data_IF_494594945875
#
_entry.id   IF_494594945875
#
_cell.length_a   1.000
_cell.length_b   1.000
_cell.length_c   1.000
_cell.angle_alpha   90.00
_cell.angle_beta   90.00
_cell.angle_gamma   90.00
#
_symmetry.space_group_name_H-M   'P 1'
#
loop_
_entity.id
_entity.type
_entity.pdbx_description
1 polymer ?
#
# COMPACT_ATOMS: atom_id res chain seq x y z
N UNK A 1 3.15 -3.76 8.76
CA UNK A 1 4.17 -4.33 7.81
C UNK A 1 4.78 -3.91 6.83
N UNK A 2 4.73 -2.32 6.28
CA UNK A 2 5.61 -1.82 5.64
C UNK A 2 6.71 -1.47 5.94
N UNK A 3 6.28 -1.04 7.24
CA UNK A 3 7.80 -0.41 8.29
C UNK A 3 8.61 -1.30 8.51
N UNK A 4 8.16 -2.56 8.95
CA UNK A 4 8.80 -3.66 9.09
C UNK A 4 9.62 -4.00 7.31
N UNK A 5 9.01 -4.16 6.60
CA UNK A 5 10.15 -4.24 5.13
C UNK A 5 10.72 -3.28 4.94
N UNK A 6 10.40 -1.63 4.88
CA UNK A 6 11.44 -1.13 4.70
C UNK A 6 12.26 -0.41 5.70
N UNK A 7 12.88 -0.98 7.19
CA UNK A 7 14.12 -1.40 7.55
C UNK A 7 14.64 -2.68 7.22
N UNK A 8 14.07 -4.00 6.56
CA UNK A 8 15.04 -4.73 5.76
C UNK A 8 15.28 -4.82 5.07
N UNK A 9 14.53 -3.45 4.00
CA UNK A 9 14.75 -3.95 2.65
C UNK A 9 14.46 -2.62 2.10
N UNK A 10 15.24 -1.53 2.85
CA UNK A 10 15.00 0.10 1.67
C UNK A 10 15.02 -0.14 0.71
N UNK A 11 13.74 1.10 0.00
CA UNK A 11 13.44 1.15 -1.14
C UNK A 11 12.69 -0.10 -2.25
N UNK A 12 12.26 -0.85 -1.10
CA UNK A 12 11.23 -2.13 -1.67
C UNK A 12 10.47 -1.48 -2.54
N UNK A 13 9.73 -2.50 -3.59
CA UNK A 13 8.68 -2.16 -4.56
C UNK A 13 7.17 -2.17 -4.08
N UNK A 14 7.11 -2.44 -2.76
CA UNK A 14 5.57 -2.94 -2.35
C UNK A 14 4.62 -2.00 -2.51
N UNK A 15 4.95 -0.63 -2.43
CA UNK A 15 4.15 0.10 -2.78
C UNK A 15 3.27 0.16 -3.87
N UNK A 16 4.42 0.07 -5.03
CA UNK A 16 4.40 -0.32 -6.64
C UNK A 16 3.30 -1.54 -6.89
N UNK A 17 3.64 -2.70 -6.25
CA UNK A 17 3.30 -3.44 -6.39
C UNK A 17 1.65 -3.64 -6.05
N UNK A 18 1.03 -2.95 -4.44
CA UNK A 18 -0.09 -2.78 -4.31
C UNK A 18 -0.83 -1.34 -5.60
N UNK A 19 -0.15 -0.60 -5.70
CA UNK A 19 -0.96 0.53 -6.84
C UNK A 19 -1.45 -0.03 -7.94
N UNK A 20 -0.18 -0.89 -8.43
CA UNK A 20 -0.46 -1.77 -9.86
C UNK A 20 -1.87 -2.85 -9.11
N UNK A 21 -1.83 -3.58 -8.58
CA UNK A 21 -3.17 -4.51 -8.21
C UNK A 21 -4.19 -4.00 -7.88
N UNK A 22 -4.32 -2.97 -7.26
CA UNK A 22 -5.31 -2.04 -6.65
C UNK A 22 -5.91 -1.20 -8.28
N UNK A 23 -5.04 -1.04 -9.35
CA UNK A 23 -5.51 -0.26 -10.38
C UNK A 23 -6.20 -1.59 -11.55
N UNK A 24 -5.18 -2.65 -11.35
CA UNK A 24 -6.02 -3.83 -11.92
C UNK A 24 -6.98 -4.29 -11.31
N UNK A 25 -7.83 -3.90 -10.09
CA UNK A 25 -8.66 -4.27 -9.93
C UNK A 25 -10.06 -3.29 -9.01
N UNK A 26 -10.50 -2.15 -9.57
CA UNK A 26 -10.86 -1.23 -9.82
C UNK A 26 -12.32 -1.65 -8.63
N UNK A 27 -12.86 -2.88 -8.45
CA UNK A 27 -14.13 -3.35 -8.25
C UNK A 27 -13.62 -3.68 -6.62
N UNK A 28 -12.42 -3.77 -6.28
CA UNK A 28 -12.39 -4.35 -4.68
C UNK A 28 -12.63 -3.19 -3.72
N UNK A 29 -13.19 -3.49 -3.15
CA UNK A 29 -13.58 -2.36 -1.46
C UNK A 29 -12.46 -2.22 -0.89
N UNK A 30 -11.03 -1.27 -0.84
CA UNK A 30 -10.16 -0.92 -0.09
C UNK A 30 -10.50 -0.95 1.20
N UNK A 31 -11.16 -0.85 2.02
CA UNK A 31 -11.69 -0.58 3.21
C UNK A 31 -11.73 -1.74 3.94
N UNK A 32 -12.61 -2.55 3.10
CA UNK A 32 -12.50 -3.77 3.27
C UNK A 32 -11.31 -4.76 3.63
N UNK A 33 -10.49 -4.39 2.63
CA UNK A 33 -8.73 -5.23 3.34
C UNK A 33 -8.26 -4.72 4.10
N UNK A 34 -8.93 -3.41 4.81
CA UNK A 34 -8.36 -3.06 6.46
C UNK A 34 -7.38 -1.86 6.20
N UNK A 35 -7.47 -0.89 4.56
CA UNK A 35 -6.45 0.06 4.53
C UNK A 35 -7.53 1.67 5.04
N UNK A 36 -7.41 2.26 5.57
CA UNK A 36 -8.49 3.85 5.62
C UNK A 36 -8.17 4.26 4.60
N UNK A 37 -9.45 5.17 4.05
CA UNK A 37 -10.36 5.93 3.45
C UNK A 37 -9.15 6.87 2.23
N UNK A 38 -8.03 7.27 3.46
CA UNK A 38 -7.33 7.80 3.24
C UNK A 38 -5.65 7.58 3.14
N UNK A 39 -5.39 6.65 3.15
CA UNK A 39 -4.00 5.63 3.63
C UNK A 39 -2.71 5.93 2.35
N UNK A 40 -3.40 6.47 1.02
CA UNK A 40 -2.05 7.02 0.08
C UNK A 40 -1.23 8.54 0.73
N UNK A 41 -1.93 8.96 1.69
CA UNK A 41 -1.49 9.97 2.35
C UNK A 41 -0.62 9.96 3.79
N UNK A 42 -0.96 8.64 4.23
CA UNK A 42 -0.45 8.69 5.41
C UNK A 42 1.39 8.47 5.24
N UNK A 43 2.36 9.12 5.90
CA UNK A 43 3.64 9.19 5.59
C UNK A 43 4.57 7.64 5.68
N UNK A 44 3.67 7.10 6.17
CA UNK A 44 4.25 5.61 5.44
C UNK A 44 4.45 5.29 4.15
N UNK A 45 3.26 5.64 3.22
CA UNK A 45 2.61 5.84 1.87
C UNK A 45 3.23 6.48 0.81
N UNK A 46 3.71 7.69 1.39
CA UNK A 46 4.29 8.60 0.76
C UNK A 46 5.73 8.08 0.05
#
# INVERSE_FOLDING_TARGET
MVYFLDIISPNNDMKAKIDALLSSYPSIDINAMGFPRVWENEPLWQ
#
